data_IF_412247235780
#
_entry.id   IF_412247235780
#
_cell.length_a   1.000
_cell.length_b   1.000
_cell.length_c   1.000
_cell.angle_alpha   90.00
_cell.angle_beta   90.00
_cell.angle_gamma   90.00
#
_symmetry.space_group_name_H-M   'P 1'
#
loop_
_entity.id
_entity.type
_entity.pdbx_description
1 polymer ?
#
# COMPACT_ATOMS: atom_id res chain seq x y z
N UNK A 1 -6.22 -46.66 44.48
CA UNK A 1 -5.37 -46.39 43.56
C UNK A 1 -5.45 -46.94 42.40
N UNK A 2 -5.45 -47.52 41.67
CA UNK A 2 -5.68 -47.97 39.81
C UNK A 2 -6.46 -46.71 39.51
N UNK A 3 -7.84 -46.67 40.03
CA UNK A 3 -9.29 -46.21 39.67
C UNK A 3 -8.72 -44.22 39.98
N UNK A 4 -8.00 -44.14 40.88
CA UNK A 4 -7.88 -42.70 40.88
C UNK A 4 -6.32 -42.33 40.04
N UNK A 5 -5.62 -43.13 39.31
CA UNK A 5 -4.75 -42.56 38.15
C UNK A 5 -5.36 -43.23 37.05
N UNK A 6 -6.42 -43.47 36.63
CA UNK A 6 -6.87 -43.79 35.47
C UNK A 6 -7.84 -42.00 35.38
N UNK A 7 -8.43 -41.95 36.05
CA UNK A 7 -8.89 -40.81 36.38
C UNK A 7 -8.11 -38.87 36.19
N UNK A 8 -7.07 -39.52 36.60
CA UNK A 8 -5.96 -38.33 36.89
C UNK A 8 -5.53 -38.56 35.18
N UNK A 9 -5.25 -39.57 34.42
CA UNK A 9 -4.84 -39.40 33.07
C UNK A 9 -6.00 -39.17 32.13
N UNK A 10 -7.11 -39.37 32.36
CA UNK A 10 -8.44 -39.08 31.99
C UNK A 10 -8.46 -37.08 31.98
N UNK A 11 -8.16 -36.88 33.03
CA UNK A 11 -8.47 -35.37 33.19
C UNK A 11 -7.17 -34.33 33.00
N UNK A 12 -6.25 -35.13 32.58
CA UNK A 12 -4.71 -34.90 31.73
C UNK A 12 -4.70 -34.71 30.54
N UNK A 13 -5.30 -35.73 30.01
CA UNK A 13 -6.39 -35.63 28.21
C UNK A 13 -7.18 -34.62 27.99
N UNK A 14 -8.10 -34.45 29.03
CA UNK A 14 -9.26 -33.56 28.88
C UNK A 14 -8.32 -31.73 28.55
N UNK A 15 -7.89 -32.32 29.46
CA UNK A 15 -6.85 -30.61 29.67
C UNK A 15 -5.88 -30.33 28.48
N UNK A 16 -4.89 -31.12 27.52
CA UNK A 16 -4.34 -31.04 26.41
C UNK A 16 -5.40 -30.54 25.44
N UNK A 17 -6.39 -31.38 25.44
CA UNK A 17 -7.71 -30.97 24.23
C UNK A 17 -8.21 -29.37 24.16
N UNK A 18 -8.56 -29.20 25.67
CA UNK A 18 -8.87 -27.70 26.05
C UNK A 18 -7.77 -26.67 25.73
N UNK A 19 -6.76 -27.43 26.02
CA UNK A 19 -4.98 -26.19 25.99
C UNK A 19 -5.11 -26.54 23.99
N UNK A 20 -5.55 -27.36 23.33
CA UNK A 20 -5.25 -27.08 22.01
C UNK A 20 -6.04 -26.50 21.26
N UNK A 21 -7.76 -26.36 21.85
CA UNK A 21 -8.55 -26.21 21.79
C UNK A 21 -8.69 -24.17 21.62
N UNK A 22 -8.15 -24.03 22.96
CA UNK A 22 -8.07 -22.65 23.45
C UNK A 22 -6.78 -22.17 22.19
N UNK A 23 -5.64 -22.96 21.59
CA UNK A 23 -4.94 -22.37 20.55
C UNK A 23 -5.51 -21.86 19.78
N UNK A 24 -6.56 -22.78 19.23
CA UNK A 24 -6.98 -22.59 17.93
C UNK A 24 -8.00 -21.74 17.74
N UNK A 25 -9.00 -22.08 18.61
CA UNK A 25 -9.64 -20.38 18.83
C UNK A 25 -8.97 -18.99 18.57
N UNK A 26 -7.44 -18.76 19.30
CA UNK A 26 -6.70 -17.89 19.59
C UNK A 26 -6.44 -17.20 18.30
N UNK A 27 -6.49 -18.25 17.12
CA UNK A 27 -5.58 -18.40 16.19
C UNK A 27 -6.72 -17.83 15.07
N UNK A 28 -7.79 -18.51 14.98
CA UNK A 28 -9.16 -17.81 14.76
C UNK A 28 -9.14 -16.31 14.76
N UNK A 29 -8.94 -15.75 16.37
CA UNK A 29 -9.80 -14.42 16.63
C UNK A 29 -8.56 -13.89 15.94
N UNK A 30 -7.26 -13.93 16.21
CA UNK A 30 -6.39 -13.06 15.24
C UNK A 30 -6.41 -12.94 13.98
N UNK A 31 -6.82 -14.19 13.62
CA UNK A 31 -7.57 -14.02 11.94
C UNK A 31 -8.45 -13.07 11.69
N UNK A 32 -9.65 -13.19 12.50
CA UNK A 32 -10.73 -12.60 12.28
C UNK A 32 -10.33 -11.20 12.72
N UNK A 33 -9.38 -10.72 13.51
CA UNK A 33 -9.27 -9.21 14.17
C UNK A 33 -8.31 -8.51 12.65
N UNK A 34 -7.63 -9.37 12.31
CA UNK A 34 -6.91 -8.90 10.81
C UNK A 34 -7.73 -8.59 9.91
N UNK A 35 -8.77 -9.15 9.73
CA UNK A 35 -9.71 -8.67 8.46
C UNK A 35 -10.18 -7.91 8.83
N UNK A 36 -11.30 -7.75 10.28
CA UNK A 36 -11.70 -6.82 10.95
C UNK A 36 -11.17 -5.22 10.30
N UNK A 37 -9.57 -5.21 10.70
CA UNK A 37 -8.58 -4.40 10.12
C UNK A 37 -8.44 -3.65 9.28
N UNK A 38 -8.48 -4.57 7.81
CA UNK A 38 -8.77 -4.75 6.69
C UNK A 38 -9.49 -4.12 5.78
N UNK A 39 -10.81 -4.25 6.70
CA UNK A 39 -11.98 -4.04 6.18
C UNK A 39 -12.48 -2.55 6.43
N UNK A 40 -11.93 -2.06 8.08
CA UNK A 40 -11.95 -1.12 8.78
C UNK A 40 -11.09 0.17 8.08
N UNK A 41 -10.17 -0.77 7.14
CA UNK A 41 -9.21 0.45 6.51
C UNK A 41 -9.87 0.87 4.63
N UNK A 42 -10.79 0.02 4.47
CA UNK A 42 -11.52 0.06 3.21
C UNK A 42 -12.59 1.02 3.11
N UNK A 43 -13.21 0.53 4.44
CA UNK A 43 -14.28 1.63 4.89
C UNK A 43 -13.68 3.04 5.42
N UNK A 44 -12.72 3.15 5.15
CA UNK A 44 -12.20 4.42 5.82
C UNK A 44 -11.46 5.10 4.59
N UNK A 45 -11.10 4.32 3.78
CA UNK A 45 -10.52 4.62 2.24
C UNK A 45 -11.95 5.08 1.92
N UNK A 46 -13.22 4.25 1.77
CA UNK A 46 -14.38 4.86 1.13
C UNK A 46 -15.24 6.38 1.74
N UNK A 47 -14.87 6.22 3.19
CA UNK A 47 -15.32 7.34 3.76
C UNK A 47 -14.65 8.45 3.26
N UNK A 48 -12.94 8.29 3.76
CA UNK A 48 -12.14 9.59 2.53
C UNK A 48 -12.73 9.79 1.36
N UNK A 49 -13.13 8.93 0.54
CA UNK A 49 -13.48 9.17 -1.08
C UNK A 49 -14.94 9.74 -0.73
N UNK A 50 -15.80 9.09 0.02
CA UNK A 50 -17.21 9.64 0.22
C UNK A 50 -16.86 11.36 0.21
N UNK A 51 -16.05 11.63 2.01
CA UNK A 51 -15.70 13.31 2.24
C UNK A 51 -15.23 13.76 1.06
N UNK A 52 -14.77 13.34 -0.18
CA UNK A 52 -14.08 13.71 -1.06
C UNK A 52 -15.22 14.22 -2.29
N UNK A 53 -15.98 13.53 -2.03
CA UNK A 53 -17.22 13.49 -3.55
C UNK A 53 -18.34 14.49 -2.73
N UNK A 54 -18.54 14.92 -1.43
CA UNK A 54 -19.46 15.33 -0.45
C UNK A 54 -18.98 16.51 0.06
N UNK A 55 -17.51 16.71 0.57
CA UNK A 55 -16.92 18.01 0.51
C UNK A 55 -16.18 18.70 -0.94
N UNK A 56 -15.57 17.86 -1.58
CA UNK A 56 -14.84 17.98 -2.73
C UNK A 56 -15.73 18.87 -3.65
N UNK A 57 -15.29 19.61 -4.62
CA UNK A 57 -15.71 19.92 -6.00
C UNK A 57 -16.93 19.26 -6.54
N UNK A 58 -17.22 18.61 -6.55
CA UNK A 58 -18.50 18.28 -7.18
C UNK A 58 -20.31 18.65 -6.33
N UNK A 59 -20.06 18.71 -5.26
CA UNK A 59 -21.08 19.63 -4.95
C UNK A 59 -21.37 20.75 -4.98
N UNK A 60 -20.12 22.13 -5.40
CA UNK A 60 -19.56 23.52 -5.92
C UNK A 60 -19.49 23.31 -7.21
N UNK A 61 -19.38 22.08 -8.23
CA UNK A 61 -19.54 21.92 -9.47
C UNK A 61 -20.82 21.45 -9.57
N UNK A 62 -21.86 21.07 -8.94
CA UNK A 62 -23.18 20.91 -9.48
C UNK A 62 -24.02 22.02 -9.34
N UNK A 63 -23.62 22.89 -8.17
CA UNK A 63 -23.93 24.31 -8.03
C UNK A 63 -23.76 25.29 -8.88
N UNK A 64 -22.49 25.42 -9.86
CA UNK A 64 -21.61 26.09 -10.84
C UNK A 64 -22.51 25.50 -12.12
N UNK A 65 -22.76 24.19 -12.39
CA UNK A 65 -23.39 23.60 -13.31
C UNK A 65 -24.64 24.21 -13.87
N UNK A 66 -25.86 24.15 -12.64
CA UNK A 66 -26.79 24.76 -12.54
C UNK A 66 -26.87 26.35 -12.93
N UNK A 67 -25.54 27.16 -12.37
CA UNK A 67 -25.78 28.60 -12.63
C UNK A 67 -25.69 28.54 -14.30
N UNK A 68 -24.65 27.90 -14.77
CA UNK A 68 -24.18 28.31 -15.94
C UNK A 68 -25.16 27.62 -17.17
N UNK A 69 -25.88 26.59 -16.39
CA UNK A 69 -27.14 26.24 -17.50
C UNK A 69 -27.86 27.07 -17.80
N UNK A 70 -28.41 27.61 -16.40
CA UNK A 70 -29.56 28.64 -16.03
C UNK A 70 -29.24 30.07 -17.10
N UNK A 71 -27.62 30.17 -17.22
CA UNK A 71 -27.25 31.04 -18.09
C UNK A 71 -27.24 31.04 -19.49
N UNK A 72 -26.57 29.90 -19.84
CA UNK A 72 -26.85 29.24 -21.42
C UNK A 72 -28.34 29.36 -21.54
N UNK A 73 -29.66 29.21 -20.78
CA UNK A 73 -30.90 29.34 -21.34
C UNK A 73 -31.37 30.84 -21.04
N UNK A 74 -31.14 31.55 -20.09
CA UNK A 74 -31.17 33.19 -20.26
C UNK A 74 -30.48 33.46 -21.98
N UNK A 75 -29.73 33.07 -22.33
CA UNK A 75 -29.43 33.69 -23.11
C UNK A 75 -29.62 33.03 -24.29
N UNK A 76 -29.98 31.62 -24.45
CA UNK A 76 -31.16 31.10 -25.88
C UNK A 76 -32.53 32.01 -26.02
N UNK A 77 -32.86 32.50 -25.18
CA UNK A 77 -34.33 32.93 -24.77
C UNK A 77 -33.95 34.44 -25.16
N UNK A 78 -32.69 35.04 -24.86
CA UNK A 78 -32.35 36.38 -25.48
C UNK A 78 -32.08 36.31 -27.12
N UNK A 79 -31.91 35.25 -27.67
CA UNK A 79 -31.83 35.23 -29.14
C UNK A 79 -30.35 35.66 -29.23
N UNK A 80 -29.35 34.93 -28.28
CA UNK A 80 -27.65 35.21 -28.21
C UNK A 80 -27.05 33.39 -28.53
N UNK A 81 -25.87 33.61 -28.89
CA UNK A 81 -25.51 32.10 -28.89
C UNK A 81 -24.64 31.89 -27.48
N UNK A 82 -25.70 31.32 -26.90
CA UNK A 82 -25.57 29.88 -26.05
C UNK A 82 -24.87 28.91 -26.02
N UNK A 83 -24.55 28.46 -26.87
CA UNK A 83 -23.28 27.08 -27.71
C UNK A 83 -21.79 27.27 -26.54
N UNK A 84 -21.56 28.52 -26.54
CA UNK A 84 -19.80 28.58 -25.66
C UNK A 84 -20.58 29.00 -24.42
N UNK A 85 -21.83 28.95 -24.06
CA UNK A 85 -22.09 28.97 -22.61
C UNK A 85 -22.08 27.34 -21.89
N UNK A 86 -23.19 26.75 -23.02
CA UNK A 86 -22.54 25.23 -22.41
C UNK A 86 -21.58 24.59 -22.59
N UNK A 87 -20.78 24.63 -23.58
CA UNK A 87 -19.45 24.22 -23.78
C UNK A 87 -18.63 24.41 -22.25
N UNK A 88 -19.10 25.41 -21.34
CA UNK A 88 -18.81 25.19 -20.13
C UNK A 88 -19.41 24.46 -19.15
N UNK A 89 -20.39 24.36 -19.51
CA UNK A 89 -21.11 23.02 -18.84
C UNK A 89 -20.23 21.53 -18.77
N UNK A 90 -20.34 21.26 -20.55
CA UNK A 90 -19.45 20.38 -20.33
C UNK A 90 -18.33 20.00 -20.37
N UNK A 91 -17.72 21.23 -19.97
CA UNK A 91 -16.43 20.83 -19.04
C UNK A 91 -16.56 20.74 -18.02
N UNK A 92 -17.48 20.87 -17.11
CA UNK A 92 -17.39 20.12 -15.53
C UNK A 92 -18.29 19.21 -15.55
N UNK A 93 -18.88 18.78 -16.71
CA UNK A 93 -19.92 17.18 -16.96
C UNK A 93 -18.30 16.28 -17.13
N UNK A 94 -17.15 16.77 -17.04
CA UNK A 94 -16.41 15.31 -17.20
C UNK A 94 -16.73 14.78 -19.05
N UNK A 95 -16.63 15.60 -19.89
CA UNK A 95 -17.49 15.33 -20.74
C UNK A 95 -15.96 15.32 -22.55
N UNK A 96 -15.46 14.52 -22.77
CA UNK A 96 -14.69 14.29 -24.12
C UNK A 96 -15.40 14.09 -25.25
N UNK A 97 -15.23 15.08 -26.03
CA UNK A 97 -15.55 15.23 -27.00
C UNK A 97 -15.36 15.29 -28.74
N UNK A 98 -15.04 13.96 -29.02
CA UNK A 98 -14.35 13.87 -30.50
C UNK A 98 -14.82 13.70 -31.69
N UNK A 99 -14.20 14.00 -32.71
CA UNK A 99 -15.02 13.74 -34.01
C UNK A 99 -14.63 12.65 -34.57
N UNK A 100 -15.63 11.30 -35.12
CA UNK A 100 -15.73 10.34 -35.25
C UNK A 100 -14.36 10.38 -35.50
N UNK A 101 -13.89 10.53 -36.30
CA UNK A 101 -11.79 10.01 -37.30
C UNK A 101 -11.41 9.74 -36.06
N UNK A 102 -11.24 10.81 -35.02
CA UNK A 102 -10.12 11.04 -34.37
C UNK A 102 -10.81 9.98 -33.05
N UNK A 103 -11.84 9.22 -32.73
CA UNK A 103 -12.30 8.26 -32.37
C UNK A 103 -12.41 7.14 -32.45
N UNK A 104 -11.96 6.76 -33.86
CA UNK A 104 -11.42 5.39 -34.53
C UNK A 104 -9.97 5.42 -34.58
N UNK A 105 -9.21 6.47 -34.73
CA UNK A 105 -7.99 6.41 -34.44
C UNK A 105 -7.35 5.81 -33.19
N UNK A 106 -8.11 6.87 -32.25
CA UNK A 106 -7.73 6.89 -30.99
C UNK A 106 -7.93 5.05 -30.46
N UNK A 107 -8.98 4.46 -30.56
CA UNK A 107 -9.26 3.22 -30.58
C UNK A 107 -8.23 2.15 -31.75
N UNK A 108 -7.55 2.55 -32.50
CA UNK A 108 -6.60 1.84 -33.05
C UNK A 108 -5.35 1.69 -31.69
N UNK A 109 -4.83 3.23 -31.63
CA UNK A 109 -3.87 2.99 -30.93
C UNK A 109 -4.17 2.61 -29.45
N UNK A 110 -5.06 2.65 -28.84
CA UNK A 110 -5.40 2.03 -27.48
C UNK A 110 -5.44 0.79 -27.47
N UNK A 111 -6.29 0.15 -28.04
CA UNK A 111 -6.23 -1.02 -29.03
C UNK A 111 -4.58 -1.99 -28.74
N UNK A 112 -3.70 -1.72 -29.78
CA UNK A 112 -2.20 -1.49 -30.44
C UNK A 112 -1.77 -1.59 -28.30
N UNK A 113 -1.50 -0.25 -27.77
CA UNK A 113 -1.06 -0.31 -26.67
C UNK A 113 -1.44 -1.19 -25.54
N UNK A 114 -2.80 -1.52 -25.27
CA UNK A 114 -3.26 -2.49 -24.29
C UNK A 114 -2.91 -3.81 -24.84
N UNK A 115 -2.44 -4.05 -26.10
CA UNK A 115 -1.69 -5.22 -26.48
C UNK A 115 -0.58 -5.40 -26.19
N UNK A 116 0.30 -4.41 -25.96
CA UNK A 116 1.55 -4.41 -25.29
C UNK A 116 1.66 -4.39 -24.00
N UNK A 117 0.56 -4.05 -23.53
CA UNK A 117 0.66 -3.89 -22.02
C UNK A 117 0.16 -5.48 -21.69
N UNK A 118 -0.76 -6.14 -22.60
CA UNK A 118 -1.09 -7.68 -21.79
C UNK A 118 -0.40 -8.57 -22.21
N UNK A 119 0.73 -8.51 -22.75
CA UNK A 119 1.48 -9.39 -23.03
C UNK A 119 2.91 -9.50 -22.21
N UNK A 120 3.27 -8.09 -21.91
CA UNK A 120 4.06 -8.12 -20.85
C UNK A 120 3.60 -8.75 -19.59
N UNK A 121 2.35 -7.99 -19.26
CA UNK A 121 1.33 -8.83 -17.93
C UNK A 121 1.54 -10.49 -18.37
N UNK A 122 1.62 -10.61 -19.17
CA UNK A 122 1.14 -12.28 -19.11
C UNK A 122 3.16 -12.93 -19.11
N UNK A 123 3.67 -12.38 -19.90
CA UNK A 123 5.14 -12.62 -19.31
C UNK A 123 5.56 -12.78 -17.74
N UNK A 124 4.93 -11.83 -16.70
CA UNK A 124 4.92 -11.23 -16.04
C UNK A 124 4.01 -12.13 -14.84
N UNK A 125 3.03 -12.55 -15.23
CA UNK A 125 1.90 -13.54 -14.72
C UNK A 125 2.57 -14.98 -14.81
N UNK A 126 3.38 -15.42 -15.70
CA UNK A 126 4.23 -16.59 -15.97
C UNK A 126 5.34 -16.59 -14.69
N UNK A 127 5.91 -15.75 -14.27
CA UNK A 127 6.98 -15.80 -12.94
C UNK A 127 5.79 -15.57 -11.60
N UNK A 128 5.13 -15.30 -11.56
CA UNK A 128 4.16 -14.41 -10.28
C UNK A 128 2.78 -14.37 -10.67
N UNK A 129 2.00 -15.40 -10.76
CA UNK A 129 0.11 -15.22 -11.03
C UNK A 129 -0.32 -13.92 -9.28
N UNK A 130 0.12 -13.30 -9.32
CA UNK A 130 -0.85 -12.25 -8.72
C UNK A 130 -1.63 -11.89 -9.22
N UNK A 131 -2.06 -11.45 -10.48
CA UNK A 131 -3.54 -11.20 -10.82
C UNK A 131 -4.02 -12.27 -11.97
N UNK A 132 -5.23 -11.48 -12.38
CA UNK A 132 -6.24 -12.32 -13.13
C UNK A 132 -5.59 -12.53 -14.56
N UNK A 133 -5.72 -12.98 -15.51
CA UNK A 133 -5.39 -13.97 -16.72
C UNK A 133 -5.17 -12.21 -17.98
N UNK A 134 -4.03 -11.97 -18.15
CA UNK A 134 -4.20 -11.26 -18.89
C UNK A 134 -4.71 -11.06 -20.64
N UNK A 135 -4.83 -12.74 -20.86
CA UNK A 135 -5.91 -12.67 -21.92
C UNK A 135 -7.71 -11.75 -21.55
N UNK A 136 -8.20 -11.49 -20.91
CA UNK A 136 -8.65 -10.51 -20.46
C UNK A 136 -8.70 -9.38 -21.57
N UNK A 137 -7.54 -8.66 -21.49
CA UNK A 137 -6.99 -7.85 -22.05
C UNK A 137 -7.33 -7.74 -23.76
N UNK A 138 -7.18 -8.99 -24.59
CA UNK A 138 -7.40 -9.10 -25.75
C UNK A 138 -8.44 -10.39 -26.35
N UNK A 139 -9.39 -10.12 -26.67
CA UNK A 139 -10.03 -10.98 -27.49
C UNK A 139 -9.91 -11.65 -28.36
N UNK A 140 -9.03 -11.49 -29.08
CA UNK A 140 -8.43 -11.97 -30.91
C UNK A 140 -7.56 -13.36 -30.66
N UNK A 141 -7.45 -13.41 -29.57
CA UNK A 141 -5.89 -14.58 -29.42
C UNK A 141 -6.66 -15.50 -28.71
N UNK A 142 -7.52 -15.52 -27.28
CA UNK A 142 -8.56 -16.63 -27.30
C UNK A 142 -9.71 -15.93 -26.93
N UNK A 143 -10.53 -17.28 -27.71
CA UNK A 143 -11.94 -16.69 -27.63
C UNK A 143 -12.85 -16.99 -26.31
N UNK A 144 -13.78 -16.05 -26.57
CA UNK A 144 -14.62 -16.05 -25.46
C UNK A 144 -14.09 -15.88 -23.98
N UNK A 145 -14.42 -14.72 -23.02
CA UNK A 145 -14.17 -14.43 -21.72
C UNK A 145 -14.21 -12.67 -21.61
N UNK A 146 -13.85 -12.03 -22.11
CA UNK A 146 -13.62 -10.59 -22.07
C UNK A 146 -14.61 -9.42 -22.19
N UNK A 147 -14.75 -9.22 -20.62
CA UNK A 147 -15.85 -8.03 -19.98
C UNK A 147 -16.09 -6.63 -21.14
N UNK A 148 -14.71 -6.28 -21.72
CA UNK A 148 -14.67 -5.44 -22.64
C UNK A 148 -14.95 -5.13 -24.30
N UNK A 149 -15.68 -4.52 -24.16
CA UNK A 149 -15.68 -4.00 -25.89
C UNK A 149 -14.73 -3.26 -26.66
N UNK A 150 -13.81 -4.02 -27.07
CA UNK A 150 -12.68 -3.31 -27.81
C UNK A 150 -13.17 -2.61 -29.01
N UNK A 151 -14.00 -2.38 -29.63
CA UNK A 151 -14.27 -1.47 -30.72
C UNK A 151 -15.02 -0.02 -30.64
N UNK A 152 -14.78 0.29 -28.74
CA UNK A 152 -15.46 1.51 -27.99
C UNK A 152 -14.66 2.13 -26.82
N UNK A 153 -14.27 3.06 -27.67
CA UNK A 153 -13.17 3.90 -26.95
C UNK A 153 -13.12 3.77 -25.76
N UNK A 154 -14.89 4.22 -24.53
CA UNK A 154 -14.56 3.90 -23.47
C UNK A 154 -14.61 2.73 -22.65
N UNK A 155 -14.75 1.51 -23.63
CA UNK A 155 -14.51 -0.12 -23.31
C UNK A 155 -12.92 -0.37 -23.22
N UNK A 156 -12.05 0.32 -24.28
CA UNK A 156 -10.98 0.32 -24.29
C UNK A 156 -10.15 1.54 -23.18
N UNK A 157 -10.91 2.46 -22.70
CA UNK A 157 -10.59 2.87 -21.61
C UNK A 157 -10.27 2.01 -20.14
N UNK A 158 -11.48 1.86 -20.01
CA UNK A 158 -11.38 1.18 -18.67
C UNK A 158 -10.73 -0.57 -18.90
N UNK A 159 -10.34 -1.11 -19.87
CA UNK A 159 -9.59 -2.37 -19.93
C UNK A 159 -8.22 -1.29 -20.22
N UNK A 160 -7.96 -0.28 -20.15
CA UNK A 160 -6.25 0.43 -20.29
C UNK A 160 -6.24 0.46 -18.97
N UNK A 161 -6.97 1.26 -17.69
CA UNK A 161 -7.24 1.71 -16.26
C UNK A 161 -6.88 -0.08 -15.62
N UNK A 162 -7.93 -0.90 -16.53
CA UNK A 162 -7.75 -2.20 -15.32
C UNK A 162 -6.31 -3.17 -15.63
N UNK A 163 -5.60 -2.85 -16.91
CA UNK A 163 -4.39 -3.44 -16.87
C UNK A 163 -3.60 -2.63 -16.34
N UNK A 164 -3.20 -1.31 -16.23
CA UNK A 164 -2.63 -0.26 -15.35
C UNK A 164 -2.76 -0.89 -13.76
N UNK A 165 -4.03 -1.35 -13.30
CA UNK A 165 -4.07 -2.21 -11.69
C UNK A 165 -3.39 -3.18 -11.81
N UNK A 166 -3.19 -3.76 -12.79
CA UNK A 166 -2.57 -5.38 -12.82
C UNK A 166 -1.09 -5.09 -13.10
N UNK A 167 -0.54 -4.61 -13.78
CA UNK A 167 0.71 -3.94 -14.13
C UNK A 167 1.46 -2.70 -12.67
N UNK A 168 0.79 -2.44 -11.98
CA UNK A 168 0.69 -1.68 -10.17
C UNK A 168 1.17 -2.74 -9.50
N UNK A 169 -0.04 -3.89 -9.55
CA UNK A 169 0.50 -4.98 -8.53
C UNK A 169 1.88 -5.50 -8.46
N UNK A 170 2.76 -5.88 -9.58
CA UNK A 170 3.50 -6.31 -9.90
C UNK A 170 4.89 -5.40 -9.75
N UNK A 171 4.84 -3.97 -9.90
CA UNK A 171 5.41 -3.15 -9.64
C UNK A 171 5.57 -2.73 -8.17
N UNK A 172 5.11 -3.54 -7.64
CA UNK A 172 4.42 -2.98 -6.32
C UNK A 172 5.45 -4.28 -5.31
N UNK A 173 5.09 -5.27 -6.16
CA UNK A 173 5.53 -6.65 -5.68
C UNK A 173 7.03 -6.50 -5.82
N UNK A 174 7.68 -5.75 -7.26
CA UNK A 174 9.11 -5.59 -7.57
C UNK A 174 9.82 -4.76 -6.20
N UNK A 175 9.01 -3.71 -5.84
CA UNK A 175 9.30 -2.72 -4.93
C UNK A 175 9.48 -2.93 -3.57
N UNK A 176 8.57 -4.26 -3.10
CA UNK A 176 8.37 -4.88 -2.10
C UNK A 176 9.68 -5.81 -1.68
N UNK A 177 10.09 -6.64 -2.71
CA UNK A 177 10.88 -7.79 -2.79
C UNK A 177 12.27 -7.11 -3.03
N UNK A 178 12.74 -5.35 -3.05
CA UNK A 178 13.56 -4.86 -2.68
C UNK A 178 13.95 -4.46 -1.39
N UNK A 179 12.89 -3.84 -0.82
CA UNK A 179 13.00 -3.39 0.68
C UNK A 179 13.45 -4.65 1.17
N UNK A 180 12.65 -5.77 1.21
CA UNK A 180 13.07 -7.52 1.86
C UNK A 180 14.32 -7.55 1.77
N UNK A 181 14.98 -7.45 0.27
CA UNK A 181 16.69 -7.44 0.15
C UNK A 181 17.50 -6.09 1.06
N UNK A 182 16.66 -4.83 1.51
CA UNK A 182 17.39 -3.95 2.37
C UNK A 182 17.54 -4.22 3.78
N UNK A 183 15.78 -4.95 4.18
CA UNK A 183 15.71 -5.24 5.08
C UNK A 183 17.29 -6.16 5.74
N UNK A 184 17.11 -7.20 4.91
CA UNK A 184 17.72 -8.93 4.87
C UNK A 184 19.81 -8.23 5.59
N UNK A 185 19.96 -7.44 4.57
CA UNK A 185 21.03 -6.81 4.73
C UNK A 185 21.48 -5.63 6.33
N UNK A 186 20.22 -5.72 6.44
CA UNK A 186 20.62 -4.66 7.95
C UNK A 186 19.95 -5.77 9.29
N UNK A 187 19.27 -6.71 9.04
CA UNK A 187 18.86 -7.46 9.98
C UNK A 187 20.39 -7.81 11.36
N UNK A 188 21.49 -8.08 10.57
CA UNK A 188 22.40 -9.13 11.54
C UNK A 188 22.76 -7.31 12.61
N UNK A 189 23.14 -6.25 11.99
CA UNK A 189 23.01 -5.08 12.84
C UNK A 189 22.16 -4.70 13.69
N UNK A 190 20.86 -5.07 13.32
CA UNK A 190 19.57 -4.73 14.30
C UNK A 190 19.36 -5.78 15.55
N UNK A 191 20.00 -6.80 14.87
CA UNK A 191 19.76 -8.29 16.12
C UNK A 191 21.13 -7.54 17.06
N UNK A 192 22.30 -7.16 16.43
CA UNK A 192 23.47 -6.88 17.24
C UNK A 192 22.92 -5.48 18.70
N UNK A 193 22.27 -4.82 18.23
CA UNK A 193 21.76 -3.64 18.69
C UNK A 193 20.30 -3.91 19.80
N UNK A 194 19.72 -4.21 19.03
CA UNK A 194 18.43 -5.05 20.33
C UNK A 194 18.58 -6.32 21.16
N UNK A 195 19.60 -6.72 21.02
CA UNK A 195 19.82 -7.66 21.99
C UNK A 195 21.06 -7.34 23.17
N UNK A 196 21.63 -6.26 22.68
CA UNK A 196 22.42 -5.04 23.56
C UNK A 196 21.13 -4.71 24.42
N UNK A 197 20.08 -3.57 23.34
CA UNK A 197 19.05 -3.03 24.62
C UNK A 197 18.38 -4.32 25.74
N UNK A 198 18.16 -5.70 25.13
CA UNK A 198 17.45 -6.08 25.56
C UNK A 198 18.30 -6.37 27.32
N UNK A 199 19.44 -6.79 27.02
CA UNK A 199 20.75 -7.16 28.14
C UNK A 199 20.54 -6.18 29.25
N UNK A 200 20.71 -4.56 28.61
CA UNK A 200 20.46 -3.52 29.16
C UNK A 200 19.17 -3.75 30.22
N UNK A 201 18.23 -3.78 29.57
CA UNK A 201 17.00 -3.49 30.24
C UNK A 201 16.71 -5.14 30.78
N UNK A 202 17.15 -6.25 30.96
CA UNK A 202 17.11 -7.17 31.75
C UNK A 202 18.36 -6.69 33.19
N UNK A 203 19.41 -6.07 32.86
CA UNK A 203 20.17 -5.59 34.55
C UNK A 203 19.41 -4.76 34.67
N UNK A 204 18.76 -3.94 34.16
CA UNK A 204 17.86 -2.94 34.92
C UNK A 204 16.67 -3.82 35.65
N UNK A 205 16.02 -4.54 35.04
CA UNK A 205 14.66 -4.52 35.79
C UNK A 205 15.54 -5.62 37.12
N UNK A 206 16.62 -6.62 37.10
CA UNK A 206 17.38 -7.11 38.01
C UNK A 206 17.74 -6.38 39.23
N UNK A 207 18.37 -5.31 38.73
CA UNK A 207 18.81 -3.96 40.07
C UNK A 207 17.51 -3.45 40.72
N UNK A 208 16.29 -3.42 39.87
CA UNK A 208 14.94 -2.85 40.35
C UNK A 208 13.92 -3.98 41.02
N UNK A 209 14.86 -4.99 41.22
CA UNK A 209 14.03 -6.44 41.52
C UNK A 209 13.00 -6.61 41.20
N UNK A 210 12.65 -6.48 39.27
CA UNK A 210 11.38 -6.98 38.34
C UNK A 210 12.08 -8.34 38.02
N UNK A 211 10.83 -9.57 37.83
CA UNK A 211 11.58 -10.44 37.29
C UNK A 211 11.66 -10.42 35.87
N UNK A 212 12.83 -11.44 35.05
CA UNK A 212 13.13 -11.44 33.83
C UNK A 212 12.37 -10.44 32.80
N UNK A 213 12.70 -10.00 32.20
CA UNK A 213 12.10 -8.83 30.99
C UNK A 213 11.27 -10.13 30.42
N UNK A 214 10.29 -10.18 29.06
CA UNK A 214 9.16 -10.72 28.48
C UNK A 214 10.51 -10.87 27.22
N UNK A 215 11.48 -9.33 27.21
CA UNK A 215 12.11 -9.64 25.54
C UNK A 215 12.81 -10.79 25.35
N UNK A 216 13.58 -11.36 26.84
CA UNK A 216 14.78 -12.10 26.88
C UNK A 216 14.58 -13.32 26.28
N UNK A 217 13.21 -13.75 26.76
CA UNK A 217 12.82 -14.89 25.83
C UNK A 217 12.52 -15.44 24.58
N UNK A 218 12.43 -14.11 23.73
CA UNK A 218 12.77 -14.40 22.59
C UNK A 218 13.69 -14.63 21.55
N UNK A 219 13.15 -15.71 20.70
CA UNK A 219 14.71 -16.05 19.74
C UNK A 219 14.87 -14.84 18.61
N UNK A 220 15.66 -14.46 18.56
CA UNK A 220 16.55 -13.38 18.05
C UNK A 220 17.16 -13.82 16.36
N UNK A 221 17.08 -15.41 16.52
CA UNK A 221 17.89 -15.56 15.19
C UNK A 221 16.92 -16.31 14.40
N UNK A 222 15.06 -16.22 14.29
CA UNK A 222 14.35 -16.36 13.93
C UNK A 222 14.11 -14.85 12.97
N UNK A 223 13.86 -14.62 11.86
CA UNK A 223 13.19 -13.02 11.07
C UNK A 223 12.07 -12.93 12.28
N UNK A 224 11.34 -13.52 12.53
CA UNK A 224 9.96 -13.20 13.59
C UNK A 224 10.71 -12.58 14.71
N UNK A 225 11.67 -12.65 15.35
CA UNK A 225 12.58 -11.78 16.15
C UNK A 225 12.39 -10.39 16.11
N UNK A 226 12.95 -10.08 14.85
CA UNK A 226 12.94 -8.53 14.50
C UNK A 226 12.06 -8.22 13.94
N UNK A 227 10.72 -8.53 14.24
CA UNK A 227 9.00 -8.30 14.09
C UNK A 227 9.37 -7.93 15.34
N UNK A 228 8.90 -9.02 16.24
CA UNK A 228 8.11 -8.75 17.50
C UNK A 228 9.07 -8.04 18.67
N UNK A 229 10.28 -7.83 18.80
CA UNK A 229 11.09 -7.66 19.78
C UNK A 229 11.35 -6.24 20.14
N UNK A 230 10.80 -5.47 18.64
CA UNK A 230 11.44 -4.09 19.72
C UNK A 230 9.80 -3.67 20.06
N UNK A 231 8.51 -3.97 19.64
CA UNK A 231 7.10 -3.59 20.48
C UNK A 231 7.05 -4.24 22.08
N UNK A 232 8.03 -5.63 22.51
CA UNK A 232 7.73 -6.08 23.14
C UNK A 232 9.16 -5.48 24.74
N UNK A 233 10.17 -5.14 23.81
CA UNK A 233 11.02 -4.52 24.76
C UNK A 233 10.51 -2.87 24.98
N UNK A 234 9.89 -2.30 24.16
CA UNK A 234 9.06 -1.09 24.53
C UNK A 234 7.83 -1.51 26.08
N UNK A 235 7.13 -2.59 25.69
CA UNK A 235 6.68 -3.04 26.72
C UNK A 235 7.22 -3.10 28.37
N UNK A 236 8.83 -3.65 27.76
CA UNK A 236 9.31 -4.08 29.53
C UNK A 236 9.94 -2.59 29.64
N UNK A 237 10.11 -1.46 28.52
CA UNK A 237 10.73 -0.49 29.03
C UNK A 237 9.61 0.70 30.02
N UNK A 238 8.34 0.36 29.50
CA UNK A 238 7.24 0.98 30.16
C UNK A 238 7.25 0.18 31.67
N UNK A 239 7.33 -1.26 31.75
CA UNK A 239 7.51 -1.19 33.44
C UNK A 239 8.34 -0.74 33.89
N UNK A 240 9.66 -0.60 33.45
CA UNK A 240 10.65 0.04 33.83
C UNK A 240 9.89 1.41 34.67
N UNK A 241 9.72 2.30 33.45
CA UNK A 241 9.40 3.89 33.90
C UNK A 241 7.83 3.96 34.46
N UNK A 242 7.13 2.89 34.87
CA UNK A 242 6.19 3.16 35.86
C UNK A 242 6.98 2.71 37.73
N UNK A 243 7.94 2.68 38.02
CA UNK A 243 8.48 2.46 39.15
C UNK A 243 8.78 4.19 39.61
N UNK A 244 7.82 5.24 40.04
CA UNK A 244 8.21 6.25 40.21
C UNK A 244 8.79 6.82 40.49
N UNK A 245 9.31 6.56 41.89
CA UNK A 245 10.35 7.21 42.59
C UNK A 245 11.90 6.79 41.91
N UNK A 246 12.05 5.54 41.39
CA UNK A 246 12.88 4.79 41.07
C UNK A 246 13.47 5.06 39.70
N UNK A 247 12.54 5.24 38.07
CA UNK A 247 13.05 5.38 37.14
C UNK A 247 13.47 6.50 36.51
N UNK A 248 14.42 7.37 37.19
CA UNK A 248 15.34 8.51 36.91
C UNK A 248 16.93 8.07 36.46
N UNK A 249 17.03 7.22 37.36
CA UNK A 249 18.81 6.63 37.29
C UNK A 249 18.27 4.92 35.72
N UNK A 250 17.24 4.84 35.42
CA UNK A 250 17.53 3.84 34.28
C UNK A 250 17.26 4.61 33.21
N UNK A 251 15.88 5.35 32.95
CA UNK A 251 16.01 6.37 32.02
C UNK A 251 17.10 7.19 31.76
N UNK A 252 18.04 7.82 32.28
CA UNK A 252 19.13 8.11 31.93
C UNK A 252 20.04 7.74 31.07
N UNK A 253 20.62 6.23 31.62
CA UNK A 253 21.13 5.50 30.63
C UNK A 253 20.63 4.74 29.89
N UNK A 254 19.19 4.39 29.43
CA UNK A 254 18.77 3.72 28.51
C UNK A 254 17.97 5.00 27.24
N UNK A 255 17.37 5.82 27.86
CA UNK A 255 17.54 6.78 26.58
C UNK A 255 18.44 6.81 25.63
N UNK A 256 19.40 7.51 25.82
CA UNK A 256 20.40 7.55 24.46
C UNK A 256 20.30 6.07 23.71
N UNK A 257 20.51 4.96 24.47
CA UNK A 257 21.00 3.73 23.55
C UNK A 257 19.57 3.29 22.82
N UNK A 258 18.34 4.19 23.48
CA UNK A 258 16.83 3.82 22.74
C UNK A 258 16.65 4.30 21.78
N UNK A 259 17.24 5.63 21.48
CA UNK A 259 17.75 6.43 20.63
C UNK A 259 18.37 6.47 19.54
N UNK A 260 19.11 6.03 19.40
CA UNK A 260 20.16 4.94 18.63
C UNK A 260 19.65 3.98 17.92
N UNK A 261 19.06 3.08 18.54
CA UNK A 261 18.07 1.68 18.08
C UNK A 261 16.76 2.71 17.43
N UNK A 262 16.14 3.65 18.02
CA UNK A 262 14.72 4.34 17.16
C UNK A 262 15.28 4.60 15.60
N UNK A 263 16.68 5.27 15.83
CA UNK A 263 17.27 5.75 14.63
C UNK A 263 17.21 5.44 13.39
N UNK A 264 18.40 3.71 13.82
CA UNK A 264 18.43 3.03 13.27
C UNK A 264 17.59 1.88 12.80
N UNK A 265 16.33 1.54 13.46
CA UNK A 265 15.39 0.66 13.00
C UNK A 265 14.56 1.78 11.76
N UNK A 266 14.25 3.01 12.10
CA UNK A 266 13.74 4.02 11.33
C UNK A 266 14.29 4.63 10.27
N UNK A 267 15.70 4.68 10.07
CA UNK A 267 15.79 4.61 8.53
C UNK A 267 16.19 3.39 8.06
N UNK A 268 15.96 2.35 8.65
CA UNK A 268 15.60 0.92 7.69
C UNK A 268 14.54 0.64 7.24
N UNK A 269 13.88 1.31 8.25
CA UNK A 269 12.11 1.26 7.58
C UNK A 269 12.17 2.19 6.47
N UNK A 270 12.34 2.88 6.54
CA UNK A 270 12.30 3.76 5.64
C UNK A 270 13.32 3.72 4.43
N UNK A 271 14.63 3.22 4.34
CA UNK A 271 15.10 2.64 3.20
C UNK A 271 13.90 1.60 2.41
N UNK A 272 14.20 0.38 3.20
CA UNK A 272 13.40 -0.47 2.83
C UNK A 272 11.92 -0.14 2.60
N UNK A 273 11.20 0.34 3.29
CA UNK A 273 9.57 0.54 2.63
C UNK A 273 10.00 1.68 0.98
N UNK A 274 10.57 2.60 1.15
CA UNK A 274 11.09 3.73 0.15
C UNK A 274 9.77 4.82 0.51
N UNK A 275 9.09 4.85 1.38
CA UNK A 275 7.86 5.86 1.69
C UNK A 275 8.61 6.39 3.45
N UNK A 276 8.43 7.52 3.63
CA UNK A 276 8.50 8.37 4.64
C UNK A 276 7.60 7.90 5.78
N UNK A 277 8.22 7.17 7.26
CA UNK A 277 7.58 6.90 8.49
C UNK A 277 7.66 7.77 8.97
N UNK A 278 6.29 8.70 9.94
CA UNK A 278 6.10 9.73 10.78
C UNK A 278 7.31 9.57 12.29
N UNK A 279 7.81 10.25 12.51
CA UNK A 279 8.37 10.70 13.71
C UNK A 279 7.81 11.24 14.81
N UNK A 280 7.48 11.09 15.99
CA UNK A 280 6.84 11.55 17.06
C UNK A 280 8.34 13.00 17.69
N UNK A 281 7.66 13.96 17.37
CA UNK A 281 8.28 15.21 17.13
C UNK A 281 9.19 15.25 18.71
N UNK A 282 10.33 15.37 18.69
CA UNK A 282 11.33 15.44 20.09
C UNK A 282 10.65 16.83 20.66
N UNK A 283 10.28 17.29 21.58
CA UNK A 283 9.72 18.66 23.00
C UNK A 283 11.33 19.62 23.22
N UNK A 284 11.33 20.37 23.22
CA UNK A 284 11.93 21.34 23.41
C UNK A 284 13.15 21.50 24.91
N UNK A 285 11.61 20.80 25.86
CA UNK A 285 12.81 20.60 26.80
C UNK A 285 12.33 19.07 27.23
N UNK A 286 12.59 18.15 27.76
CA UNK A 286 12.18 16.52 28.11
C UNK A 286 12.99 15.99 28.89
N UNK A 287 12.60 15.67 29.93
CA UNK A 287 13.06 14.48 30.73
C UNK A 287 13.25 13.23 30.31
N UNK A 288 14.57 12.81 30.82
CA UNK A 288 14.74 11.35 30.11
C UNK A 288 14.00 10.34 30.64
N UNK A 289 13.16 10.19 31.77
CA UNK A 289 11.82 9.23 31.60
C UNK A 289 10.72 9.65 30.86
N UNK A 290 10.54 10.79 30.10
CA UNK A 290 9.75 11.45 29.19
C UNK A 290 9.94 10.96 27.81
N UNK A 291 11.51 11.36 27.40
CA UNK A 291 12.52 10.43 26.31
C UNK A 291 12.04 8.85 26.30
N UNK A 292 12.70 7.96 27.29
CA UNK A 292 12.60 6.67 27.39
C UNK A 292 11.00 6.29 27.00
N UNK A 293 10.06 7.14 26.99
CA UNK A 293 8.05 6.66 27.08
C UNK A 293 7.73 7.00 25.62
N UNK A 294 8.28 8.50 25.14
CA UNK A 294 8.24 8.48 24.12
C UNK A 294 9.13 7.57 22.96
N UNK A 295 10.37 7.38 23.32
CA UNK A 295 11.00 6.31 22.44
C UNK A 295 10.38 4.94 22.23
N UNK A 296 10.05 3.92 23.59
CA UNK A 296 9.61 3.41 23.56
C UNK A 296 7.85 3.61 22.79
N UNK A 297 6.86 4.03 22.65
CA UNK A 297 6.13 3.78 21.88
C UNK A 297 6.60 4.25 19.94
N UNK A 298 7.75 4.90 19.89
CA UNK A 298 8.42 5.04 18.38
C UNK A 298 8.42 3.59 17.96
N UNK A 299 9.34 2.97 19.27
CA UNK A 299 9.32 1.36 18.79
C UNK A 299 8.50 -0.01 18.41
N UNK A 300 7.20 0.41 19.47
CA UNK A 300 5.96 -0.18 18.86
C UNK A 300 5.53 0.38 17.65
N UNK A 301 5.45 1.51 17.07
CA UNK A 301 4.67 2.07 15.93
C UNK A 301 5.58 1.30 15.08
N UNK A 302 7.05 1.31 15.19
CA UNK A 302 7.96 1.25 13.90
C UNK A 302 7.58 -0.78 14.16
N UNK A 303 7.59 -1.57 15.11
CA UNK A 303 7.09 -2.75 14.89
C UNK A 303 6.12 -3.42 14.31
N UNK A 304 4.96 -2.66 14.89
CA UNK A 304 3.78 -2.34 13.75
C UNK A 304 3.88 -2.16 12.37
N UNK A 305 4.53 -1.00 12.06
CA UNK A 305 4.68 -0.81 10.41
C UNK A 305 5.42 -1.96 9.96
N UNK A 306 6.27 -2.66 10.95
CA UNK A 306 7.52 -3.61 10.08
C UNK A 306 6.73 -5.11 9.71
N UNK A 307 6.09 -5.11 10.75
CA UNK A 307 5.16 -6.65 11.13
C UNK A 307 4.08 -6.13 9.90
N UNK A 308 3.28 -5.11 9.70
CA UNK A 308 2.14 -5.25 8.62
C UNK A 308 2.86 -5.09 7.43
N UNK A 309 4.04 -4.68 6.80
CA UNK A 309 4.67 -4.75 5.31
C UNK A 309 5.61 -6.36 5.08
N UNK A 310 6.06 -6.72 6.10
CA UNK A 310 7.18 -7.76 5.71
C UNK A 310 7.21 -8.81 7.19
N UNK A 311 5.87 -8.81 7.36
CA UNK A 311 4.98 -10.34 7.90
C UNK A 311 5.62 -11.77 7.14
N UNK A 312 5.36 -11.86 6.12
CA UNK A 312 5.42 -12.49 4.90
C UNK A 312 7.10 -12.66 4.44
N UNK A 313 7.91 -11.93 4.55
CA UNK A 313 9.23 -12.38 4.50
C UNK A 313 9.97 -12.88 5.61
N UNK A 314 9.14 -11.97 6.79
CA UNK A 314 9.62 -12.91 8.20
C UNK A 314 9.77 -14.39 8.64
N UNK A 315 8.48 -14.46 7.79
CA UNK A 315 8.30 -16.24 7.53
C UNK A 315 9.57 -17.26 7.35
N UNK A 316 10.10 -17.05 6.17
CA UNK A 316 11.36 -17.26 5.55
C UNK A 316 12.89 -16.31 5.89
N UNK A 317 13.17 -16.03 7.35
CA UNK A 317 14.04 -15.08 7.43
C UNK A 317 14.53 -13.91 6.78
N UNK A 318 13.52 -13.42 5.93
CA UNK A 318 13.73 -12.27 5.38
C UNK A 318 14.86 -12.81 3.72
N UNK A 319 14.93 -13.85 3.38
CA UNK A 319 15.32 -14.91 2.35
C UNK A 319 14.17 -14.86 1.48
N UNK A 320 14.84 -14.27 0.31
CA UNK A 320 13.89 -13.90 -0.99
C UNK A 320 13.35 -15.32 -1.63
N UNK A 321 12.33 -15.30 -1.88
CA UNK A 321 11.60 -16.44 -3.11
C UNK A 321 11.97 -16.89 -4.48
N UNK A 322 11.93 -17.87 -5.08
CA UNK A 322 12.89 -17.87 -6.24
C UNK A 322 11.74 -16.94 -7.48
N UNK A 323 10.49 -17.06 -7.48
CA UNK A 323 9.79 -16.18 -7.84
C UNK A 323 9.62 -14.50 -7.83
N UNK A 324 10.27 -14.12 -6.51
CA UNK A 324 10.34 -12.90 -6.33
C UNK A 324 11.79 -12.32 -6.64
N UNK A 325 12.74 -12.89 -6.69
CA UNK A 325 14.25 -12.73 -7.56
C UNK A 325 14.16 -12.83 -8.70
N UNK A 326 13.56 -13.72 -9.60
CA UNK A 326 13.09 -13.93 -11.34
C UNK A 326 11.77 -12.79 -11.50
N UNK A 327 11.46 -12.02 -11.33
CA UNK A 327 10.65 -11.12 -10.92
C UNK A 327 10.68 -9.47 -11.17
N UNK A 328 12.23 -9.64 -10.26
CA UNK A 328 13.44 -8.00 -10.19
C UNK A 328 14.42 -8.63 -11.41
N UNK A 329 14.33 -9.85 -12.09
CA UNK A 329 15.43 -9.97 -13.03
C UNK A 329 14.82 -9.51 -14.23
N UNK A 330 13.39 -9.43 -14.39
CA UNK A 330 12.58 -9.02 -15.45
C UNK A 330 11.55 -8.08 -15.19
N UNK A 331 12.71 -7.10 -14.79
CA UNK A 331 11.81 -5.01 -14.48
C UNK A 331 11.88 -4.67 -15.74
N UNK A 332 12.47 -5.30 -16.39
CA UNK A 332 12.38 -4.38 -18.30
C UNK A 332 10.66 -4.91 -18.87
N UNK A 333 10.48 -6.08 -18.41
CA UNK A 333 9.05 -6.54 -18.73
C UNK A 333 7.77 -5.32 -18.23
N UNK A 334 7.88 -4.98 -16.97
CA UNK A 334 7.64 -3.95 -16.35
C UNK A 334 7.01 -2.52 -16.46
N UNK A 335 8.60 -2.03 -16.82
CA UNK A 335 8.93 -0.77 -17.85
C UNK A 335 8.40 -0.85 -19.45
N UNK A 336 8.57 -2.05 -20.09
CA UNK A 336 8.00 -1.81 -21.58
C UNK A 336 6.23 -1.84 -21.39
N UNK A 337 5.50 -2.76 -20.27
CA UNK A 337 4.30 -2.61 -19.92
C UNK A 337 4.13 -0.95 -19.72
N UNK A 338 4.69 -0.33 -18.58
CA UNK A 338 4.39 1.16 -17.86
C UNK A 338 4.47 2.03 -19.58
N UNK A 339 5.95 2.09 -20.14
CA UNK A 339 6.17 2.75 -21.43
C UNK A 339 5.00 2.42 -22.45
N UNK A 340 4.12 1.12 -23.00
CA UNK A 340 3.34 0.80 -23.75
C UNK A 340 1.50 1.81 -22.58
N UNK A 341 1.42 2.00 -21.44
CA UNK A 341 0.44 2.82 -20.48
C UNK A 341 0.63 4.41 -20.58
N UNK A 342 2.00 4.47 -20.48
CA UNK A 342 2.46 5.97 -20.69
C UNK A 342 1.86 6.35 -22.30
N UNK A 343 1.73 5.66 -23.32
CA UNK A 343 1.52 5.66 -24.56
C UNK A 343 0.00 6.19 -24.78
N UNK A 344 -0.61 5.05 -24.36
CA UNK A 344 -2.39 5.19 -24.04
C UNK A 344 -2.57 6.58 -23.08
N UNK A 345 -1.92 6.61 -22.11
CA UNK A 345 -2.05 7.90 -21.00
C UNK A 345 -1.54 9.56 -22.19
N UNK A 346 -1.02 9.34 -22.61
CA UNK A 346 -0.74 10.65 -23.84
C UNK A 346 -1.67 10.94 -24.54
N UNK A 347 -1.78 10.03 -25.49
CA UNK A 347 -3.09 9.78 -26.27
C UNK A 347 -4.64 10.12 -25.91
N UNK A 348 -4.83 9.70 -24.40
CA UNK A 348 -6.06 10.31 -24.34
C UNK A 348 -5.93 11.80 -23.61
N UNK A 349 -4.80 11.96 -23.34
CA UNK A 349 -4.63 13.09 -22.24
C UNK A 349 -4.50 14.37 -23.53
N UNK A 350 -4.29 14.14 -25.06
CA UNK A 350 -4.05 14.76 -26.01
C UNK A 350 -5.59 15.22 -26.37
N UNK A 351 -6.94 14.64 -26.08
CA UNK A 351 -8.26 14.49 -25.83
C UNK A 351 -8.61 16.13 -25.56
N UNK A 352 -9.94 17.00 -26.08
CA UNK A 352 -10.50 17.75 -25.25
C UNK A 352 -11.20 17.66 -24.29
N UNK A 353 -11.09 18.72 -23.25
CA UNK A 353 -11.22 18.19 -21.81
C UNK A 353 -11.05 16.83 -21.15
N UNK A 354 -9.85 16.73 -21.27
CA UNK A 354 -9.11 15.36 -20.61
C UNK A 354 -8.92 15.89 -19.64
N UNK A 355 -8.32 14.97 -18.26
CA UNK A 355 -8.19 15.77 -16.93
C UNK A 355 -6.25 15.93 -16.91
N UNK A 356 -6.27 17.06 -16.57
CA UNK A 356 -4.99 17.13 -16.57
C UNK A 356 -3.84 16.47 -15.85
N UNK A 357 -2.84 16.54 -16.52
CA UNK A 357 -1.62 15.86 -16.09
C UNK A 357 -0.38 16.02 -16.19
N UNK A 358 0.52 15.46 -14.77
CA UNK A 358 1.59 15.69 -15.15
C UNK A 358 2.38 14.22 -14.56
N UNK A 359 3.14 13.69 -15.42
CA UNK A 359 3.38 12.36 -15.31
C UNK A 359 5.07 12.66 -14.77
N UNK A 360 5.77 11.48 -14.14
CA UNK A 360 6.80 11.72 -13.58
C UNK A 360 7.44 10.62 -15.50
N UNK A 361 8.48 11.07 -15.71
CA UNK A 361 9.42 10.59 -16.40
C UNK A 361 9.55 9.22 -15.79
N UNK A 362 9.88 8.55 -16.90
CA UNK A 362 10.15 6.89 -16.85
C UNK A 362 11.29 6.65 -16.48
N UNK A 363 12.41 6.20 -15.04
CA UNK A 363 13.15 6.29 -14.79
C UNK A 363 14.38 5.52 -15.06
N UNK A 364 16.03 5.59 -15.19
CA UNK A 364 16.72 4.70 -15.42
C UNK A 364 16.46 2.86 -14.82
N UNK A 365 17.06 2.31 -15.34
CA UNK A 365 16.56 0.71 -15.09
C UNK A 365 17.32 1.02 -13.45
N UNK A 366 16.38 -0.04 -12.93
CA UNK A 366 16.55 -0.60 -11.43
C UNK A 366 16.37 0.71 -10.43
N UNK A 367 15.74 2.20 -10.60
CA UNK A 367 14.99 2.66 -10.04
C UNK A 367 13.33 2.40 -10.14
N UNK A 368 13.48 1.62 -8.81
CA UNK A 368 11.81 0.92 -8.54
C UNK A 368 11.14 2.01 -8.06
N UNK A 369 11.31 2.92 -6.95
CA UNK A 369 10.97 3.83 -6.25
C UNK A 369 10.47 4.77 -7.60
N UNK A 370 11.24 5.51 -8.44
CA UNK A 370 10.29 6.32 -9.64
C UNK A 370 9.60 5.10 -10.44
N UNK A 371 9.84 3.89 -10.74
CA UNK A 371 9.25 3.00 -11.42
C UNK A 371 7.64 2.82 -10.67
N UNK A 372 7.50 2.67 -8.56
CA UNK A 372 6.24 2.62 -8.70
C UNK A 372 5.54 3.80 -8.79
N UNK A 373 6.66 5.28 -8.24
CA UNK A 373 5.48 6.59 -8.46
C UNK A 373 5.12 6.82 -9.90
N UNK A 374 5.84 6.29 -11.03
CA UNK A 374 5.18 6.47 -12.04
C UNK A 374 4.04 5.50 -12.50
N UNK A 375 3.89 4.42 -12.29
CA UNK A 375 2.83 3.44 -12.11
C UNK A 375 1.43 4.48 -11.41
N UNK A 376 2.11 4.38 -10.02
CA UNK A 376 0.39 4.57 -9.17
C UNK A 376 -0.26 6.33 -9.69
N UNK A 377 1.02 7.34 -10.54
CA UNK A 377 0.35 8.36 -11.29
C UNK A 377 -0.46 7.91 -12.39
N UNK A 378 -0.17 7.33 -13.17
CA UNK A 378 -0.39 6.72 -14.27
C UNK A 378 -2.07 6.00 -14.26
N UNK A 379 -2.14 5.10 -13.02
CA UNK A 379 -3.35 4.46 -12.68
C UNK A 379 -3.86 5.50 -12.19
N UNK A 380 -4.02 6.00 -11.23
CA UNK A 380 -4.80 7.15 -10.41
C UNK A 380 -5.20 8.35 -11.52
N UNK A 381 -4.50 8.58 -12.53
CA UNK A 381 -5.00 9.29 -13.67
C UNK A 381 -5.77 9.11 -14.78
N UNK A 382 -5.19 7.90 -15.02
CA UNK A 382 -6.60 6.69 -15.84
C UNK A 382 -8.05 6.24 -14.79
N UNK A 383 -7.71 6.28 -13.97
CA UNK A 383 -8.96 6.32 -12.80
C UNK A 383 -9.53 7.50 -12.77
N UNK A 384 -9.05 8.63 -13.27
CA UNK A 384 -9.94 9.83 -13.17
C UNK A 384 -10.42 9.89 -14.63
N UNK A 385 -9.99 9.48 -15.69
CA UNK A 385 -10.10 9.59 -16.97
C UNK A 385 -11.41 8.60 -17.48
N UNK A 386 -10.96 7.44 -16.77
CA UNK A 386 -12.13 6.50 -17.12
C UNK A 386 -13.78 6.91 -16.13
N UNK A 387 -13.84 7.72 -15.40
CA UNK A 387 -14.94 8.85 -15.38
C UNK A 387 -15.54 9.63 -15.86
N UNK A 388 -15.05 10.16 -17.31
CA UNK A 388 -15.18 11.06 -18.09
C UNK A 388 -16.51 10.31 -18.79
N UNK A 389 -17.18 10.83 -19.62
CA UNK A 389 -17.94 10.59 -20.70
C UNK A 389 -17.89 11.02 -21.98
N UNK A 390 -17.19 9.78 -22.52
CA UNK A 390 -16.54 10.07 -24.37
C UNK A 390 -17.73 10.13 -25.26
N UNK A 391 -17.92 11.31 -25.60
CA UNK A 391 -19.15 11.36 -26.90
C UNK A 391 -18.71 11.92 -28.33
N UNK A 392 -18.91 11.15 -29.17
CA UNK A 392 -18.74 11.16 -30.33
C UNK A 392 -19.83 12.08 -31.53
N UNK A 393 -19.20 13.03 -31.98
CA UNK A 393 -19.43 14.10 -32.60
C UNK A 393 -19.76 13.19 -34.02
N UNK A 394 -20.30 13.44 -34.65
CA UNK A 394 -20.56 13.25 -35.96
C UNK A 394 -21.25 14.80 -36.99
N UNK A 395 -20.21 14.77 -37.70
CA UNK A 395 -20.35 16.24 -38.52
C UNK A 395 -21.42 16.23 -39.16
N UNK A 396 -22.33 17.18 -39.00
CA UNK A 396 -23.70 17.44 -39.44
C UNK A 396 -24.86 17.38 -38.97
N UNK A 397 -24.96 17.50 -37.40
CA UNK A 397 -26.17 17.85 -36.77
C UNK A 397 -26.53 18.99 -35.91
#
# INVERSE_FOLDING_TARGET
AQAVIEDVRKLDGARRDLETSVRDLRTQLASVEAQRRELMEEVAERDRRLDRLDAGEDAKAVDERLRIYRQAFAELEGGKDWKTTIEKVRALERVISLPAAECETAVKILDRQLGDVARSLEALRKISPITEDPKRFRPRIFGMGSKYDFKSLPSLLLATRDSGRDLLAFVERMRWTLGVTVLARQVPKLRAVFKELVGLVADWREKLGDPPPVSLTIRMDAGSGILALPAIVAADLDTILRRKSKAALPASDLAPIIEECVALYHKTLIEARGEAVPRVEKPKRESNVQACARLAGELTQLAGTCETVFSEAARSDFRLGEEDARLMAEEHLARAALAALDGSCNEIAGFPNAPEHKFTALSARKDFDRLLAAARERVAWLEQAARYRIQVVVAGA
#
